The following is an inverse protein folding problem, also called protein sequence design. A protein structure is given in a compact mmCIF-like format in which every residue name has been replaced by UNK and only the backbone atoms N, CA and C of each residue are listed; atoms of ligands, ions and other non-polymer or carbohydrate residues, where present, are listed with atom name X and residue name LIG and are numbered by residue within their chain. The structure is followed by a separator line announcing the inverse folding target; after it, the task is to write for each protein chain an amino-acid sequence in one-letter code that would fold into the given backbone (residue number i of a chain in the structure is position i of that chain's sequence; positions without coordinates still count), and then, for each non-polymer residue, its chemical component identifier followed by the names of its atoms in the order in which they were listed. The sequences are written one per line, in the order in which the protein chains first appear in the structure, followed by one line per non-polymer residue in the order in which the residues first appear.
data_IF_731899862962
#
_entry.id   IF_731899862962
#
_cell.length_a   1.000
_cell.length_b   1.000
_cell.length_c   1.000
_cell.angle_alpha   90.00
_cell.angle_beta   90.00
_cell.angle_gamma   90.00
#
_symmetry.space_group_name_H-M   'P 1'
#
loop_
_entity.id
_entity.type
_entity.pdbx_description
1 polymer ?
#
# COMPACT_ATOMS: atom_id res chain seq x y z
N UNK A 1 2.44 -14.62 88.53
CA UNK A 1 1.49 -14.37 87.47
C UNK A 1 1.74 -13.58 86.47
N UNK A 2 2.55 -13.95 85.38
CA UNK A 2 2.39 -12.69 84.54
C UNK A 2 2.11 -12.92 83.19
N UNK A 3 0.70 -12.58 82.60
CA UNK A 3 0.30 -12.39 81.12
C UNK A 3 0.91 -12.07 80.37
N UNK A 4 1.63 -12.52 79.48
CA UNK A 4 2.14 -11.72 77.72
C UNK A 4 0.87 -11.80 77.20
N UNK A 5 0.76 -10.73 76.33
CA UNK A 5 -0.44 -10.33 75.31
C UNK A 5 -0.13 -10.43 74.41
N UNK A 6 0.41 -11.47 73.16
CA UNK A 6 0.43 -11.57 71.81
C UNK A 6 -0.88 -10.88 71.31
N UNK A 7 0.77 -9.41 70.27
CA UNK A 7 -0.18 -8.51 69.43
C UNK A 7 -0.29 -9.17 68.22
N UNK A 8 -1.09 -9.98 67.31
CA UNK A 8 -1.02 -10.39 65.90
C UNK A 8 -1.02 -9.16 64.83
N UNK A 9 -0.01 -9.27 64.22
CA UNK A 9 -0.01 -8.02 63.36
C UNK A 9 -0.44 -8.90 62.09
N UNK A 10 -1.54 -8.10 61.56
CA UNK A 10 -1.77 -8.37 60.13
C UNK A 10 -1.37 -8.05 59.01
N UNK A 11 -0.68 -8.47 58.23
CA UNK A 11 -0.01 -7.82 57.20
C UNK A 11 -1.21 -7.81 55.66
N UNK A 12 -1.44 -6.25 55.47
CA UNK A 12 -2.39 -6.35 54.59
C UNK A 12 -1.79 -5.94 53.29
N UNK A 13 -1.73 -7.17 52.32
CA UNK A 13 -1.20 -7.12 51.39
C UNK A 13 -1.78 -6.37 50.76
N UNK A 14 -1.13 -5.05 49.91
CA UNK A 14 -2.11 -4.01 49.15
C UNK A 14 -1.25 -4.52 47.85
N UNK A 15 -2.39 -5.24 46.99
CA UNK A 15 -1.92 -5.38 45.56
C UNK A 15 -2.29 -4.22 44.66
N UNK A 16 -1.36 -3.87 44.32
CA UNK A 16 -0.24 -2.59 43.16
C UNK A 16 -1.47 -3.26 42.02
N UNK A 17 -2.31 -2.22 41.46
CA UNK A 17 -2.47 -2.24 40.35
C UNK A 17 -1.23 -1.39 39.26
N UNK A 18 -0.78 -2.78 38.37
CA UNK A 18 -0.26 -2.59 37.48
C UNK A 18 -0.64 -1.56 36.57
N UNK A 19 0.09 -0.34 36.16
CA UNK A 19 -0.82 0.51 34.90
C UNK A 19 -0.71 -0.26 33.93
N UNK A 20 -2.04 -0.66 33.35
CA UNK A 20 -2.41 -1.22 31.93
C UNK A 20 -1.87 -0.36 31.04
N UNK A 21 -0.75 -0.95 30.15
CA UNK A 21 -0.14 -0.43 29.21
C UNK A 21 -1.28 -0.17 28.30
N UNK A 22 -1.02 1.58 28.38
CA UNK A 22 -1.87 2.19 27.35
C UNK A 22 -2.20 1.62 25.96
N UNK A 23 -3.33 1.41 25.50
CA UNK A 23 -3.28 0.66 24.37
C UNK A 23 -2.95 1.84 22.71
N UNK A 24 -1.93 1.49 22.36
CA UNK A 24 -1.19 2.35 21.66
C UNK A 24 -2.34 2.26 20.19
N UNK A 25 -2.53 3.85 19.97
CA UNK A 25 -3.49 3.97 19.04
C UNK A 25 -3.09 3.50 17.59
N UNK A 26 -4.51 2.60 17.35
CA UNK A 26 -4.80 1.68 16.20
C UNK A 26 -3.87 2.83 15.03
N UNK A 27 -2.92 2.33 14.03
CA UNK A 27 -2.54 2.93 12.90
C UNK A 27 -3.60 4.06 11.85
N UNK A 28 -3.72 4.80 12.34
CA UNK A 28 -4.55 5.68 11.15
C UNK A 28 -4.47 5.52 9.83
N UNK A 29 -5.13 5.00 9.19
CA UNK A 29 -5.43 5.35 7.94
C UNK A 29 -5.46 7.15 7.44
N UNK A 30 -4.47 7.25 6.54
CA UNK A 30 -4.45 8.72 6.61
C UNK A 30 -4.81 8.58 4.62
N UNK A 31 -5.67 9.77 4.69
CA UNK A 31 -5.70 10.20 3.29
C UNK A 31 -4.87 10.73 2.19
N UNK A 32 -4.59 9.99 1.16
CA UNK A 32 -3.78 10.37 0.51
C UNK A 32 -4.07 11.44 -1.00
N UNK A 33 -4.89 11.41 -1.07
CA UNK A 33 -5.88 12.10 -1.93
C UNK A 33 -7.17 12.98 -1.54
N UNK A 34 -7.14 13.82 -1.75
CA UNK A 34 -8.37 14.72 -1.46
C UNK A 34 -9.84 14.43 -1.96
N UNK A 35 -10.03 14.11 -3.29
CA UNK A 35 -10.56 13.69 -4.29
C UNK A 35 -10.96 15.23 -5.15
N UNK A 36 -9.80 16.45 -5.02
CA UNK A 36 -9.92 17.48 -5.61
C UNK A 36 -8.86 18.17 -6.12
N UNK A 37 -7.75 17.69 -5.94
CA UNK A 37 -6.45 18.22 -6.19
C UNK A 37 -5.32 17.18 -5.72
N UNK A 38 -4.12 17.95 -7.16
CA UNK A 38 -2.85 16.74 -6.45
C UNK A 38 -1.87 17.27 -5.36
N UNK A 39 -2.68 17.93 -4.55
CA UNK A 39 -2.06 18.24 -3.57
C UNK A 39 -1.14 16.98 -2.43
N UNK A 40 -0.02 17.13 -1.96
CA UNK A 40 0.96 15.51 -1.88
C UNK A 40 1.21 14.72 -3.25
N UNK A 41 0.90 14.96 -4.28
CA UNK A 41 1.56 14.31 -5.00
C UNK A 41 2.09 14.85 -5.85
N UNK A 42 3.24 14.95 -7.07
CA UNK A 42 4.40 15.17 -8.12
C UNK A 42 4.24 14.41 -9.12
N UNK A 43 4.43 15.32 -10.28
CA UNK A 43 3.54 14.39 -11.31
C UNK A 43 4.14 15.32 -12.52
N UNK A 44 3.65 14.62 -14.14
CA UNK A 44 3.80 15.43 -15.10
C UNK A 44 2.63 16.12 -15.34
N UNK A 45 2.20 17.23 -15.18
CA UNK A 45 0.82 17.87 -15.44
C UNK A 45 0.36 18.06 -16.82
N UNK A 46 1.12 17.70 -17.59
CA UNK A 46 0.43 17.35 -19.16
C UNK A 46 -0.32 15.90 -18.94
N UNK A 47 0.54 14.60 -17.93
CA UNK A 47 -0.50 13.11 -18.17
C UNK A 47 -0.94 13.45 -17.25
N UNK A 48 -1.29 13.96 -16.19
CA UNK A 48 -2.15 13.94 -14.58
C UNK A 48 -2.80 14.98 -14.48
N UNK A 49 -4.25 14.91 -14.22
CA UNK A 49 -4.58 15.99 -13.39
C UNK A 49 -6.01 15.21 -12.82
N UNK A 50 -6.71 15.89 -11.95
CA UNK A 50 -8.21 15.45 -11.30
C UNK A 50 -9.06 15.87 -12.18
N UNK A 51 -10.19 14.92 -12.43
CA UNK A 51 -11.55 15.04 -13.15
C UNK A 51 -12.12 14.18 -12.13
N UNK A 52 -13.62 14.69 -11.80
CA UNK A 52 -14.65 13.82 -11.13
C UNK A 52 -14.03 12.97 -10.16
N UNK A 53 -13.88 13.39 -9.00
CA UNK A 53 -13.35 12.86 -7.79
C UNK A 53 -12.04 12.37 -7.52
N UNK A 54 -11.56 11.84 -8.78
CA UNK A 54 -10.34 11.07 -9.64
C UNK A 54 -9.29 11.79 -10.01
N UNK A 55 -8.05 10.85 -9.41
CA UNK A 55 -6.63 11.10 -10.02
C UNK A 55 -7.14 10.62 -11.68
N UNK A 56 -6.84 11.42 -12.74
CA UNK A 56 -7.10 10.77 -14.15
C UNK A 56 -5.57 11.09 -14.70
N UNK A 57 -5.61 10.01 -15.12
CA UNK A 57 -4.09 9.72 -16.48
C UNK A 57 -4.45 9.17 -17.71
N UNK A 58 -3.79 10.05 -18.61
CA UNK A 58 -4.00 10.10 -19.96
C UNK A 58 -2.74 10.17 -20.45
N UNK A 59 -2.44 9.32 -21.72
CA UNK A 59 -0.63 9.64 -22.56
C UNK A 59 -1.46 8.68 -23.65
N UNK A 60 -0.66 9.59 -24.81
CA UNK A 60 -0.36 8.50 -25.92
C UNK A 60 1.23 8.26 -26.42
N UNK A 61 2.03 8.99 -25.47
CA UNK A 61 3.74 9.21 -25.40
C UNK A 61 3.84 7.65 -25.63
N UNK A 62 5.36 7.38 -26.20
CA UNK A 62 5.58 6.18 -26.32
C UNK A 62 6.14 5.57 -24.57
N UNK A 63 6.39 6.07 -23.78
CA UNK A 63 6.77 6.31 -22.42
C UNK A 63 5.53 6.24 -21.79
N UNK A 64 5.39 5.55 -20.40
CA UNK A 64 4.73 5.68 -18.84
C UNK A 64 5.70 6.58 -18.29
N UNK A 65 4.88 6.88 -17.44
CA UNK A 65 5.22 7.98 -15.96
C UNK A 65 4.32 7.59 -14.99
N UNK A 66 5.23 7.92 -13.72
CA UNK A 66 4.45 7.80 -12.34
C UNK A 66 3.81 9.46 -11.84
N UNK A 67 3.18 9.13 -11.42
CA UNK A 67 2.17 10.26 -9.92
C UNK A 67 2.68 10.10 -8.68
N UNK A 68 3.75 10.65 -8.71
CA UNK A 68 5.03 10.00 -7.05
C UNK A 68 3.99 11.06 -5.84
N UNK A 69 3.28 9.95 -4.86
CA UNK A 69 3.43 10.80 -3.82
C UNK A 69 4.58 11.50 -2.91
N UNK A 70 4.50 12.27 -2.47
CA UNK A 70 5.45 12.87 -1.64
C UNK A 70 6.51 12.14 -0.42
N UNK A 71 5.53 11.43 0.53
CA UNK A 71 5.97 10.18 1.09
C UNK A 71 6.48 9.13 0.74
N UNK A 72 7.83 9.16 1.45
CA UNK A 72 8.54 7.83 1.12
C UNK A 72 8.05 6.56 2.49
N UNK A 73 7.98 5.21 1.10
CA UNK A 73 7.39 4.20 2.41
C UNK A 73 7.90 3.15 2.35
N UNK A 74 7.87 2.10 3.27
CA UNK A 74 8.66 1.73 3.90
C UNK A 74 7.41 -0.14 3.93
N UNK A 75 7.09 -0.27 5.34
CA UNK A 75 5.72 -0.89 5.63
C UNK A 75 4.36 -0.40 5.79
N UNK A 76 4.09 -0.46 4.79
CA UNK A 76 2.30 0.11 4.46
C UNK A 76 1.37 -0.50 4.09
N UNK A 77 -0.03 -0.44 4.02
CA UNK A 77 -1.29 -1.29 3.94
C UNK A 77 -1.52 0.23 2.99
N UNK A 78 -1.64 -0.24 1.89
CA UNK A 78 -2.63 0.68 0.79
C UNK A 78 -3.72 0.41 0.51
N UNK A 79 -5.11 1.40 0.36
CA UNK A 79 -6.08 1.30 -0.28
C UNK A 79 -7.01 2.12 -1.29
N UNK A 80 -6.81 1.56 -2.34
CA UNK A 80 -7.19 2.71 -3.56
C UNK A 80 -8.13 1.79 -3.96
N UNK A 81 -9.21 2.43 -5.04
CA UNK A 81 -9.75 2.22 -6.26
C UNK A 81 -8.87 3.01 -8.01
N UNK A 82 -9.53 1.88 -8.37
CA UNK A 82 -8.58 2.14 -10.15
C UNK A 82 -9.49 1.67 -10.94
N UNK A 83 -9.28 2.24 -12.44
CA UNK A 83 -10.15 1.54 -12.99
C UNK A 83 -9.15 1.93 -14.67
N UNK A 84 -9.34 1.21 -15.60
CA UNK A 84 -8.35 1.34 -17.15
C UNK A 84 -9.45 2.28 -17.50
N UNK A 85 -9.61 3.28 -18.24
CA UNK A 85 -10.68 3.63 -19.15
C UNK A 85 -10.42 3.95 -20.32
N UNK A 86 -9.33 3.67 -20.75
CA UNK A 86 -8.36 3.00 -22.28
C UNK A 86 -8.92 1.56 -22.42
N UNK A 87 -9.54 1.50 -23.68
CA UNK A 87 -9.94 -0.38 -24.34
C UNK A 87 -8.57 -0.75 -24.06
N UNK A 88 -7.44 -1.08 -23.63
CA UNK A 88 -6.40 -1.85 -23.62
C UNK A 88 -5.49 -1.43 -23.01
N UNK A 89 -4.18 -1.76 -22.66
CA UNK A 89 -3.15 -1.54 -21.12
C UNK A 89 -3.45 -1.82 -20.03
N UNK A 90 -2.33 -1.54 -19.35
CA UNK A 90 -2.43 -1.65 -17.94
C UNK A 90 -2.38 -0.19 -16.91
N UNK A 91 -2.67 -0.60 -15.69
CA UNK A 91 -2.58 0.62 -14.62
C UNK A 91 -1.38 -0.13 -13.59
N UNK A 92 -0.87 0.46 -12.56
CA UNK A 92 -0.44 0.11 -11.26
C UNK A 92 -0.18 0.86 -10.46
N UNK A 93 0.52 0.29 -9.37
CA UNK A 93 0.76 0.79 -8.29
C UNK A 93 2.61 0.34 -8.05
N UNK A 94 3.51 1.39 -7.90
CA UNK A 94 5.07 1.18 -7.83
C UNK A 94 5.17 1.41 -6.46
N UNK A 95 6.04 1.24 -5.93
CA UNK A 95 6.65 1.47 -4.22
C UNK A 95 7.93 0.79 -4.84
N UNK A 96 8.57 0.98 -3.27
CA UNK A 96 10.06 0.33 -3.22
C UNK A 96 10.77 0.54 -4.12
N UNK A 97 11.00 1.68 -4.52
CA UNK A 97 12.05 2.36 -5.96
C UNK A 97 12.40 3.79 -5.50
N UNK A 98 12.87 4.56 -6.72
CA UNK A 98 13.55 5.59 -6.60
C UNK A 98 12.49 6.41 -7.09
N UNK A 99 12.33 7.99 -6.49
CA UNK A 99 11.74 8.81 -6.94
C UNK A 99 12.53 9.48 -7.86
N UNK A 100 12.16 9.54 -9.23
CA UNK A 100 13.10 9.89 -10.41
C UNK A 100 12.31 11.57 -11.21
N UNK A 101 13.34 12.14 -11.12
CA UNK A 101 13.30 13.56 -11.49
C UNK A 101 12.39 13.77 -12.73
N UNK A 102 12.13 12.86 -13.97
CA UNK A 102 11.69 12.44 -14.78
C UNK A 102 10.60 11.80 -14.92
N UNK A 103 10.16 11.41 -13.88
CA UNK A 103 8.93 10.44 -12.86
C UNK A 103 8.93 9.08 -14.11
N UNK A 104 9.60 8.58 -14.40
CA UNK A 104 9.95 7.16 -14.92
C UNK A 104 9.88 6.23 -13.16
N UNK A 105 10.05 4.32 -13.95
CA UNK A 105 9.45 3.70 -12.65
C UNK A 105 10.38 3.93 -11.55
N UNK A 106 11.54 4.16 -11.75
CA UNK A 106 12.85 4.40 -10.86
C UNK A 106 13.21 3.12 -10.14
N UNK A 107 13.35 2.03 -11.00
CA UNK A 107 13.28 0.51 -9.79
C UNK A 107 12.45 0.10 -9.10
N UNK A 108 11.07 0.41 -9.08
CA UNK A 108 10.00 0.07 -8.05
C UNK A 108 9.52 -1.29 -8.83
N UNK A 109 8.72 -2.31 -7.77
CA UNK A 109 8.17 -3.29 -7.55
C UNK A 109 6.54 -2.46 -8.23
N UNK A 110 6.00 -2.87 -8.85
CA UNK A 110 4.90 -2.87 -9.22
C UNK A 110 3.77 -4.01 -9.09
N UNK A 111 2.61 -3.53 -8.48
CA UNK A 111 1.34 -4.24 -8.65
C UNK A 111 0.79 -3.95 -9.56
N UNK A 112 -0.29 -5.07 -10.54
CA UNK A 112 -1.32 -4.25 -11.39
C UNK A 112 -2.90 -5.33 -11.29
N UNK A 113 -3.38 -4.43 -10.33
CA UNK A 113 -4.88 -4.68 -10.17
C UNK A 113 -5.82 -4.61 -11.56
N UNK A 114 -6.56 -5.16 -11.72
CA UNK A 114 -7.14 -6.14 -11.16
C UNK A 114 -7.06 -7.44 -11.09
N UNK A 115 -5.72 -7.74 -12.06
CA UNK A 115 -5.52 -9.16 -12.73
C UNK A 115 -4.64 -9.44 -11.67
N UNK A 116 -3.43 -8.82 -10.72
CA UNK A 116 -2.55 -9.44 -10.23
C UNK A 116 -1.80 -9.85 -11.00
N UNK A 117 -1.24 -8.56 -11.62
CA UNK A 117 -0.09 -8.43 -12.58
C UNK A 117 1.62 -8.02 -11.60
N UNK A 118 2.05 -8.95 -11.65
CA UNK A 118 3.47 -8.30 -11.22
C UNK A 118 4.66 -7.67 -12.27
N UNK A 119 5.48 -6.57 -11.91
CA UNK A 119 7.06 -6.26 -12.72
C UNK A 119 7.57 -5.77 -11.47
N UNK A 120 8.80 -6.12 -11.70
CA UNK A 120 9.72 -5.76 -11.11
C UNK A 120 10.99 -4.98 -11.79
N UNK A 121 10.44 -3.54 -11.93
CA UNK A 121 11.96 -2.36 -12.54
C UNK A 121 13.35 -2.62 -12.14
N UNK A 122 13.67 -3.20 -11.19
CA UNK A 122 15.07 -3.07 -11.12
C UNK A 122 15.85 -3.92 -12.04
N UNK A 123 17.12 -3.47 -12.55
CA UNK A 123 18.11 -3.92 -13.34
C UNK A 123 17.99 -5.50 -13.12
N UNK A 124 17.74 -5.50 -14.48
CA UNK A 124 18.00 -7.23 -14.58
C UNK A 124 16.49 -7.97 -14.33
N UNK A 125 15.63 -7.69 -13.86
CA UNK A 125 14.48 -8.02 -13.27
C UNK A 125 13.43 -8.59 -14.33
N UNK A 126 11.70 -8.51 -13.92
CA UNK A 126 11.30 -8.33 -15.01
C UNK A 126 9.97 -9.03 -14.12
N UNK A 127 9.26 -9.68 -14.94
CA UNK A 127 7.98 -10.41 -13.90
C UNK A 127 8.22 -11.39 -12.65
N UNK A 128 8.30 -10.71 -11.91
CA UNK A 128 8.73 -12.00 -10.60
C UNK A 128 7.91 -12.69 -10.30
N UNK A 129 8.34 -14.27 -9.64
CA UNK A 129 7.69 -15.62 -9.05
C UNK A 129 6.76 -14.88 -8.15
N UNK A 130 5.24 -15.13 -7.62
CA UNK A 130 4.38 -14.82 -7.00
C UNK A 130 3.44 -16.05 -6.88
N UNK A 131 2.71 -16.22 -5.85
CA UNK A 131 2.00 -17.21 -5.82
C UNK A 131 0.51 -16.19 -6.58
N UNK A 132 -0.23 -17.04 -7.41
CA UNK A 132 -1.26 -16.36 -8.00
C UNK A 132 -2.25 -17.26 -7.48
N UNK A 133 -2.93 -16.60 -6.23
CA UNK A 133 -4.25 -17.47 -5.71
C UNK A 133 -5.37 -17.17 -6.65
N UNK A 134 -6.40 -18.79 -6.77
CA UNK A 134 -7.63 -18.51 -7.77
C UNK A 134 -8.74 -17.26 -7.37
N UNK A 135 -8.89 -17.09 -8.45
CA UNK A 135 -10.12 -16.17 -8.46
C UNK A 135 -10.60 -15.74 -10.26
N UNK A 136 -12.07 -15.22 -10.04
CA UNK A 136 -12.63 -14.77 -11.00
C UNK A 136 -12.19 -13.50 -11.93
N UNK A 137 -11.52 -13.92 -13.00
CA UNK A 137 -11.41 -12.61 -13.62
C UNK A 137 -12.25 -11.30 -13.65
N UNK A 138 -11.50 -10.13 -13.29
CA UNK A 138 -12.49 -8.72 -13.00
C UNK A 138 -12.30 -8.17 -14.40
N UNK A 139 -13.28 -7.50 -14.84
CA UNK A 139 -13.13 -6.02 -15.61
C UNK A 139 -12.65 -5.12 -15.38
N UNK A 140 -11.31 -4.94 -15.94
CA UNK A 140 -10.35 -3.77 -15.68
C UNK A 140 -11.07 -2.19 -15.75
N UNK A 141 -12.28 -2.24 -16.99
CA UNK A 141 -12.62 -1.18 -16.97
C UNK A 141 -14.14 -0.58 -15.99
N UNK A 142 -14.40 -1.44 -14.82
CA UNK A 142 -14.55 -1.19 -13.75
C UNK A 142 -13.95 -0.78 -12.66
N UNK A 143 -14.86 -0.14 -11.86
CA UNK A 143 -14.27 0.27 -10.52
C UNK A 143 -13.76 -1.06 -9.13
N UNK A 144 -12.62 -0.85 -9.21
CA UNK A 144 -12.09 -2.02 -8.51
C UNK A 144 -11.63 -1.52 -7.28
N UNK A 145 -11.81 -2.20 -6.04
CA UNK A 145 -10.89 -1.84 -4.69
C UNK A 145 -10.09 -2.88 -4.30
N UNK A 146 -8.61 -2.30 -4.28
CA UNK A 146 -7.93 -2.90 -4.18
C UNK A 146 -7.18 -2.28 -2.82
N UNK A 147 -6.69 -4.04 -2.24
CA UNK A 147 -5.94 -3.50 -0.88
C UNK A 147 -4.21 -3.73 -1.07
N UNK A 148 -3.26 -3.16 -1.06
CA UNK A 148 -1.85 -3.73 -1.02
C UNK A 148 -1.21 -3.70 0.48
N UNK A 149 -0.98 -5.00 0.99
CA UNK A 149 0.23 -4.98 2.11
C UNK A 149 1.25 -5.23 1.93
N UNK A 150 2.21 -4.25 2.23
CA UNK A 150 3.46 -4.43 1.83
C UNK A 150 4.13 -4.41 3.09
N UNK A 151 5.52 -5.44 2.86
CA UNK A 151 6.36 -5.52 4.33
C UNK A 151 7.75 -5.30 3.55
N UNK A 152 8.40 -4.65 3.86
CA UNK A 152 9.65 -4.38 3.06
C UNK A 152 10.66 -5.01 3.95
N UNK A 153 10.21 -5.08 5.49
CA UNK A 153 11.03 -5.50 6.29
C UNK A 153 11.78 -7.26 6.31
N UNK A 154 10.14 -7.97 5.79
CA UNK A 154 10.45 -9.13 4.99
C UNK A 154 10.07 -9.45 3.36
N UNK A 155 10.05 -8.26 2.69
CA UNK A 155 10.31 -8.63 1.63
C UNK A 155 9.07 -9.19 1.28
N UNK A 156 7.66 -8.77 1.94
CA UNK A 156 6.55 -9.63 1.52
C UNK A 156 5.63 -8.57 1.01
N UNK A 157 4.83 -9.04 -0.25
CA UNK A 157 3.68 -8.19 -0.91
C UNK A 157 2.24 -8.88 -0.78
N UNK A 158 1.26 -8.69 -0.03
CA UNK A 158 0.27 -9.11 -0.50
C UNK A 158 -1.06 -8.14 -1.02
N UNK A 159 -1.89 -8.85 -2.10
CA UNK A 159 -2.91 -7.75 -2.27
C UNK A 159 -4.47 -8.71 -3.03
N UNK A 160 -5.19 -7.72 -2.51
CA UNK A 160 -6.97 -8.20 -2.68
C UNK A 160 -7.15 -7.43 -3.39
N UNK A 161 -8.45 -8.01 -4.44
CA UNK A 161 -9.21 -6.87 -4.90
C UNK A 161 -10.57 -7.44 -4.66
N UNK A 162 -11.93 -6.46 -4.46
CA UNK A 162 -12.99 -6.34 -4.36
C UNK A 162 -13.02 -7.03 -3.26
N UNK A 163 -12.17 -7.78 -2.13
CA UNK A 163 -12.09 -8.29 -0.95
C UNK A 163 -12.22 -9.33 -1.44
N UNK A 164 -10.90 -10.34 -2.35
CA UNK A 164 -10.59 -12.08 -2.63
C UNK A 164 -9.32 -11.03 -2.62
N UNK A 165 -8.05 -12.01 -1.83
CA UNK A 165 -6.78 -11.81 -2.33
C UNK A 165 -6.24 -12.65 -3.33
N UNK A 166 -5.54 -11.71 -4.25
CA UNK A 166 -5.26 -12.58 -5.38
C UNK A 166 -3.82 -12.72 -5.85
N UNK A 167 -2.51 -12.44 -5.13
CA UNK A 167 -1.50 -12.39 -5.10
C UNK A 167 -0.69 -12.56 -3.18
N UNK A 168 0.20 -13.34 -3.72
CA UNK A 168 0.84 -13.09 -2.79
C UNK A 168 2.44 -13.40 -3.00
N UNK A 169 3.48 -12.01 -2.82
CA UNK A 169 5.14 -12.24 -2.83
C UNK A 169 5.87 -12.33 -2.43
N UNK A 170 7.41 -12.67 -2.23
CA UNK A 170 8.00 -12.71 -1.41
C UNK A 170 9.04 -12.90 -2.55
N UNK A 171 10.32 -11.33 -1.89
CA UNK A 171 11.24 -11.01 -2.50
C UNK A 171 12.49 -12.34 -2.32
N UNK A 172 13.20 -12.28 -3.08
CA UNK A 172 14.31 -13.36 -2.89
C UNK A 172 15.66 -12.58 -2.25
N UNK A 173 15.24 -11.40 -2.08
CA UNK A 173 16.90 -10.64 -2.19
C UNK A 173 16.16 -9.39 -0.86
N UNK A 174 15.29 -9.53 -0.04
CA UNK A 174 14.54 -8.45 0.38
C UNK A 174 15.45 -7.16 0.85
N UNK A 175 16.89 -7.65 1.23
CA UNK A 175 18.21 -6.23 1.85
C UNK A 175 18.49 -4.98 0.52
N UNK A 176 17.90 -5.61 -0.74
CA UNK A 176 17.97 -4.86 -2.15
C UNK A 176 16.78 -3.98 -2.00
N UNK A 177 15.74 -4.22 -1.33
CA UNK A 177 14.50 -3.27 -1.18
C UNK A 177 14.89 -1.87 -0.30
N UNK A 178 14.28 -1.14 -0.64
CA UNK A 178 14.57 0.07 -0.07
C UNK A 178 12.79 1.05 0.40
N UNK A 179 12.85 2.24 1.40
CA UNK A 179 11.56 3.09 1.37
C UNK A 179 12.20 3.58 -0.24
N UNK A 180 10.41 3.97 -0.18
CA UNK A 180 10.65 4.80 -1.85
C UNK A 180 9.46 5.52 -1.99
N UNK A 181 8.13 6.18 -2.48
CA UNK A 181 7.53 6.54 -2.77
C UNK A 181 6.34 5.94 -2.94
N UNK A 182 5.43 6.17 -3.11
CA UNK A 182 3.89 5.13 -3.88
C UNK A 182 4.32 6.04 -4.90
N UNK A 183 3.58 5.18 -6.24
CA UNK A 183 3.76 5.53 -7.66
C UNK A 183 2.48 5.12 -8.48
N UNK A 184 1.23 5.95 -8.65
CA UNK A 184 0.27 5.48 -9.66
C UNK A 184 1.00 5.71 -11.05
N UNK A 185 0.82 4.54 -12.00
CA UNK A 185 1.38 4.38 -12.99
C UNK A 185 0.72 4.69 -13.87
N UNK A 186 1.13 5.39 -15.07
CA UNK A 186 0.05 5.53 -16.36
C UNK A 186 0.88 4.58 -17.30
N UNK A 187 1.19 3.62 -18.16
CA UNK A 187 2.27 3.01 -19.03
C UNK A 187 2.26 3.82 -20.22
N UNK A 188 2.76 3.45 -20.99
CA UNK A 188 2.98 4.10 -22.35
C UNK A 188 2.58 3.29 -23.45
N UNK A 189 1.97 4.37 -24.39
CA UNK A 189 1.14 3.79 -25.25
C UNK A 189 -0.40 4.95 -24.98
N UNK A 190 -1.48 4.97 -26.15
CA UNK A 190 -2.72 5.32 -26.03
C UNK A 190 -3.17 4.53 -24.30
N UNK A 191 -3.46 5.60 -23.14
CA UNK A 191 -3.75 4.97 -21.84
C UNK A 191 -4.43 5.96 -21.46
N UNK A 192 -5.67 5.51 -20.71
CA UNK A 192 -6.25 6.22 -19.94
C UNK A 192 -6.78 5.71 -18.39
N UNK A 193 -6.41 6.20 -17.48
CA UNK A 193 -6.14 5.58 -16.20
C UNK A 193 -6.89 6.47 -15.10
N UNK A 194 -7.69 5.86 -13.83
CA UNK A 194 -8.04 6.20 -13.18
C UNK A 194 -8.14 5.70 -11.68
N UNK A 195 -7.83 6.49 -10.90
CA UNK A 195 -7.13 6.20 -9.44
C UNK A 195 -8.21 7.62 -8.28
N UNK A 196 -8.67 7.20 -7.17
CA UNK A 196 -9.60 7.79 -6.18
C UNK A 196 -9.54 7.21 -4.66
N UNK A 197 -10.17 7.39 -3.77
CA UNK A 197 -10.07 6.46 -2.88
C UNK A 197 -9.13 5.95 -2.24
N UNK A 198 -7.99 7.26 -2.12
CA UNK A 198 -6.50 6.54 -1.71
C UNK A 198 -6.66 7.02 -0.45
N UNK A 199 -6.36 5.35 0.94
CA UNK A 199 -5.67 5.72 2.04
C UNK A 199 -4.19 5.28 2.04
N UNK A 200 -3.42 5.69 2.86
CA UNK A 200 -2.48 4.75 3.57
C UNK A 200 -2.12 4.10 5.19
N UNK A 201 -1.86 3.10 5.19
CA UNK A 201 -1.83 3.19 6.93
C UNK A 201 -0.18 2.80 6.61
N UNK A 202 1.09 3.42 7.42
CA UNK A 202 2.17 3.33 7.81
C UNK A 202 2.02 2.32 8.95
N UNK A 203 3.42 1.28 8.61
CA UNK A 203 3.32 0.37 9.93
C UNK A 203 1.99 -0.55 10.11
N UNK A 204 2.08 -1.06 9.57
CA UNK A 204 0.56 -1.89 9.81
C UNK A 204 0.51 -2.70 11.13
N UNK A 205 -0.30 -2.97 11.49
CA UNK A 205 0.11 -4.07 12.61
C UNK A 205 -0.28 -5.45 12.30
N UNK A 206 -1.28 -5.33 11.88
CA UNK A 206 -1.13 -6.85 11.20
C UNK A 206 -0.91 -7.21 9.95
N UNK A 207 -0.02 -8.15 9.45
CA UNK A 207 0.15 -9.28 9.28
C UNK A 207 -1.38 -10.07 7.59
N UNK A 208 -1.79 -9.00 7.54
CA UNK A 208 -3.41 -9.70 7.20
C UNK A 208 -4.01 -8.66 6.55
N UNK A 209 -4.38 -9.25 4.93
CA UNK A 209 -5.60 -8.36 4.38
C UNK A 209 -6.71 -8.10 4.94
N UNK A 210 -7.15 -6.62 4.94
CA UNK A 210 -8.28 -6.00 6.17
C UNK A 210 -9.28 -5.94 5.12
N UNK A 211 -9.48 -5.80 3.84
CA UNK A 211 -10.66 -5.76 2.77
C UNK A 211 -11.26 -7.40 2.36
N UNK A 212 -10.16 -7.99 2.96
CA UNK A 212 -10.58 -10.11 2.47
C UNK A 212 -11.76 -10.47 3.27
N UNK A 213 -12.81 -10.59 2.63
CA UNK A 213 -14.05 -11.19 3.32
C UNK A 213 -14.14 -12.77 3.95
#
# INVERSE_FOLDING_TARGET
MRRFISCLATALTILGLEPTPAAQPSPQRVRLFDGVSLRGWTGNPAFWSVTDGAIHGVTNETRGELLLSDGDYGDFRLILKSRLVSDSNHLGVCFWGDRRADWRYGDCILVIPPHGGMWDYHAGKGSPKRENIPHTKADPHQWHETEVLANLKHGTVRMAVNGIEIVRYQDEDPGRLKRGPIGLQIHSGASIVEYKDIEVEVNPREDRLITVK
#
